data_IF_604762268223
#
_entry.id   IF_604762268223
#
_cell.length_a   1.000
_cell.length_b   1.000
_cell.length_c   1.000
_cell.angle_alpha   90.00
_cell.angle_beta   90.00
_cell.angle_gamma   90.00
#
_symmetry.space_group_name_H-M   'P 1'
#
loop_
_entity.id
_entity.type
_entity.pdbx_description
1 polymer ?
#
# COMPACT_ATOMS: atom_id res chain seq x y z
N UNK A 1 3.22 23.56 -25.92
CA UNK A 1 2.45 22.84 -24.80
C UNK A 1 1.47 22.31 -25.65
N UNK A 2 1.64 20.94 -25.41
CA UNK A 2 0.97 19.97 -26.27
C UNK A 2 -0.12 19.72 -25.85
N UNK A 3 -1.58 20.09 -26.33
CA UNK A 3 -3.06 19.81 -26.06
C UNK A 3 -3.22 18.43 -25.46
N UNK A 4 -2.64 17.40 -25.71
CA UNK A 4 -2.78 16.14 -25.20
C UNK A 4 -2.50 15.98 -23.70
N UNK A 5 -1.33 16.47 -23.61
CA UNK A 5 -1.20 17.01 -21.69
C UNK A 5 -1.78 17.66 -21.26
N UNK A 6 -2.42 19.01 -21.69
CA UNK A 6 -3.40 19.34 -20.99
C UNK A 6 -4.95 18.35 -20.66
N UNK A 7 -5.12 18.15 -21.66
CA UNK A 7 -6.33 17.04 -21.62
C UNK A 7 -6.40 15.74 -20.60
N UNK A 8 -4.83 15.48 -21.09
CA UNK A 8 -4.95 14.26 -19.77
C UNK A 8 -4.70 14.70 -18.40
N UNK A 9 -4.07 15.80 -17.97
CA UNK A 9 -3.85 16.75 -16.58
C UNK A 9 -5.21 16.50 -16.05
N UNK A 10 -6.48 16.92 -16.61
CA UNK A 10 -7.62 17.62 -16.21
C UNK A 10 -8.38 16.47 -16.27
N UNK A 11 -8.42 15.20 -17.15
CA UNK A 11 -8.79 13.76 -16.93
C UNK A 11 -8.30 13.81 -15.61
N UNK A 12 -6.80 13.58 -15.11
CA UNK A 12 -6.35 13.20 -14.13
C UNK A 12 -7.14 13.85 -12.70
N UNK A 13 -7.08 14.73 -12.76
CA UNK A 13 -7.66 15.73 -11.60
C UNK A 13 -9.55 15.43 -12.20
N UNK A 14 -10.44 14.98 -12.95
CA UNK A 14 -11.56 15.10 -12.45
C UNK A 14 -11.77 13.55 -12.19
N UNK A 15 -10.51 12.91 -12.58
CA UNK A 15 -10.86 11.54 -11.99
C UNK A 15 -10.26 11.07 -10.09
N UNK A 16 -9.45 12.05 -9.68
CA UNK A 16 -9.10 12.27 -8.50
C UNK A 16 -10.25 12.92 -7.80
N UNK A 17 -10.80 13.66 -8.41
CA UNK A 17 -11.86 14.42 -7.91
C UNK A 17 -13.75 13.10 -7.35
N UNK A 18 -13.54 12.45 -8.55
CA UNK A 18 -14.60 11.68 -8.40
C UNK A 18 -14.57 10.41 -7.71
N UNK A 19 -13.67 10.27 -7.48
CA UNK A 19 -12.88 8.75 -6.53
C UNK A 19 -12.97 9.47 -5.17
N UNK A 20 -12.46 11.00 -4.78
CA UNK A 20 -11.95 11.07 -3.11
C UNK A 20 -12.79 11.18 -2.62
N UNK A 21 -14.38 11.37 -2.53
CA UNK A 21 -15.24 11.47 -1.64
C UNK A 21 -15.76 9.77 -1.04
N UNK A 22 -15.36 8.99 -1.79
CA UNK A 22 -15.65 7.60 -1.85
C UNK A 22 -14.57 7.18 -0.97
N UNK A 23 -13.08 7.19 -1.47
CA UNK A 23 -11.77 7.39 -0.66
C UNK A 23 -12.10 8.01 0.56
N UNK A 24 -12.46 9.45 0.84
CA UNK A 24 -12.46 10.14 2.05
C UNK A 24 -13.60 8.88 2.65
N UNK A 25 -14.21 8.82 2.26
CA UNK A 25 -15.36 7.84 3.07
C UNK A 25 -14.81 6.28 3.66
N UNK A 26 -14.13 5.64 2.86
CA UNK A 26 -13.65 4.67 2.96
C UNK A 26 -12.32 4.94 4.19
N UNK A 27 -11.73 5.73 4.16
CA UNK A 27 -10.65 6.37 5.08
C UNK A 27 -11.12 6.27 6.62
N UNK A 28 -12.49 7.04 6.48
CA UNK A 28 -13.18 7.46 7.71
C UNK A 28 -14.26 6.55 8.24
N UNK A 29 -14.54 5.47 7.79
CA UNK A 29 -15.00 4.40 7.96
C UNK A 29 -14.09 2.73 8.16
N UNK A 30 -13.23 3.28 7.69
CA UNK A 30 -12.41 1.92 7.91
C UNK A 30 -12.18 1.56 9.32
N UNK A 31 -11.91 0.04 9.98
CA UNK A 31 -11.83 -0.09 11.08
C UNK A 31 -10.44 0.95 11.15
N UNK A 32 -10.08 1.50 12.80
CA UNK A 32 -8.92 1.99 13.04
C UNK A 32 -8.25 0.61 13.72
N UNK A 33 -7.00 0.28 13.12
CA UNK A 33 -5.63 -0.62 13.96
C UNK A 33 -5.99 -0.42 15.59
N UNK A 34 -6.87 -1.48 16.25
CA UNK A 34 -7.01 -1.87 17.35
C UNK A 34 -5.87 -2.66 18.07
N UNK A 35 -5.70 -2.29 19.14
CA UNK A 35 -4.77 -2.80 20.10
C UNK A 35 -5.16 -4.11 19.82
N UNK A 36 -3.67 -5.01 19.46
CA UNK A 36 -3.61 -6.60 18.61
C UNK A 36 -3.04 -6.38 17.24
N UNK A 37 -4.00 -5.43 16.20
CA UNK A 37 -3.47 -5.55 14.88
C UNK A 37 -2.22 -5.59 14.32
N UNK A 38 -1.09 -4.47 15.29
CA UNK A 38 0.22 -4.86 15.05
C UNK A 38 0.63 -5.73 15.64
N UNK A 39 0.29 -6.66 16.20
CA UNK A 39 0.94 -7.88 16.90
C UNK A 39 0.57 -8.50 15.95
N UNK A 40 -0.29 -8.51 15.32
CA UNK A 40 -1.31 -10.02 14.16
C UNK A 40 -0.46 -9.60 12.56
N UNK A 41 -0.10 -8.49 12.66
CA UNK A 41 0.85 -8.17 11.05
C UNK A 41 2.19 -8.52 11.47
N UNK A 42 2.75 -8.48 12.85
CA UNK A 42 4.06 -8.74 13.06
C UNK A 42 4.10 -10.32 12.63
N UNK A 43 3.35 -10.80 13.38
CA UNK A 43 3.44 -12.61 12.81
C UNK A 43 3.94 -12.66 11.15
N UNK A 44 3.32 -12.22 10.58
CA UNK A 44 4.17 -12.78 8.82
C UNK A 44 4.93 -11.79 8.98
N UNK A 45 5.15 -10.18 9.37
CA UNK A 45 6.58 -9.93 8.84
C UNK A 45 7.22 -10.42 9.46
N UNK A 46 7.48 -10.85 10.75
CA UNK A 46 8.39 -12.07 11.11
C UNK A 46 8.72 -13.52 10.35
N UNK A 47 7.97 -13.89 9.75
CA UNK A 47 8.01 -15.00 9.16
C UNK A 47 9.04 -14.64 7.52
N UNK A 48 8.34 -13.06 7.04
CA UNK A 48 9.12 -12.49 5.71
C UNK A 48 10.59 -12.66 5.96
N UNK A 49 10.98 -12.00 7.50
CA UNK A 49 12.42 -12.24 7.58
C UNK A 49 13.10 -13.59 7.76
N UNK A 50 12.75 -14.10 8.27
CA UNK A 50 13.25 -15.27 8.81
C UNK A 50 13.67 -16.01 7.92
N UNK A 51 12.66 -16.36 6.53
CA UNK A 51 12.73 -16.67 5.52
C UNK A 51 13.71 -16.38 4.75
N UNK A 52 13.71 -15.04 4.64
CA UNK A 52 15.12 -14.24 3.91
C UNK A 52 16.04 -14.90 4.27
N UNK A 53 16.44 -14.78 5.94
CA UNK A 53 17.72 -15.00 6.42
C UNK A 53 17.65 -16.53 6.11
N UNK A 54 16.71 -17.43 6.08
CA UNK A 54 17.17 -18.82 6.06
C UNK A 54 18.01 -18.65 4.60
N UNK A 55 17.27 -18.07 3.60
CA UNK A 55 17.55 -17.88 2.16
C UNK A 55 19.23 -17.51 1.87
N UNK A 56 19.77 -16.89 2.96
CA UNK A 56 20.75 -15.78 3.38
C UNK A 56 22.45 -16.96 3.56
N UNK A 57 21.29 -17.82 3.95
CA UNK A 57 22.31 -18.60 5.23
C UNK A 57 22.67 -19.79 4.07
N UNK A 58 21.56 -20.62 3.47
CA UNK A 58 21.85 -21.65 2.45
C UNK A 58 22.81 -21.10 0.87
N UNK A 59 22.51 -19.81 0.74
CA UNK A 59 22.98 -19.25 -0.72
C UNK A 59 24.59 -18.74 -0.09
N UNK A 60 24.70 -18.58 1.33
CA UNK A 60 26.02 -18.32 1.25
C UNK A 60 26.71 -19.75 2.20
N UNK A 61 26.24 -21.01 2.22
CA UNK A 61 26.59 -22.35 2.26
C UNK A 61 27.28 -22.58 1.03
N UNK A 62 26.27 -22.35 0.23
CA UNK A 62 27.02 -23.29 -1.25
C UNK A 62 28.20 -22.23 -1.66
#
# INVERSE_FOLDING_TARGET
>A
MDWMKIISAIMIVAMIVYIFPRAKAMMQNSPKAEKGDWNAAALPLVGVVAFVILLIMMARSL
#
